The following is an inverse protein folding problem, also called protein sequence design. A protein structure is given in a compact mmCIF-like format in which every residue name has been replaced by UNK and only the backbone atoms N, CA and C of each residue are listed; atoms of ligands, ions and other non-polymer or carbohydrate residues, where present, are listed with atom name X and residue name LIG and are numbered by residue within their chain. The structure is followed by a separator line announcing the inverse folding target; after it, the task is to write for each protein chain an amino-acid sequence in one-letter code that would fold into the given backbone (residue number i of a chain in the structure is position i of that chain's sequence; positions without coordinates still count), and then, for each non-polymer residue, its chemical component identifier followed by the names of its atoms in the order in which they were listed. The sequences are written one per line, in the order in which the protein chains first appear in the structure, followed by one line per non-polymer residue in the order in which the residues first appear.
data_IF_923940460231
#
_entry.id   IF_923940460231
#
_cell.length_a   1.000
_cell.length_b   1.000
_cell.length_c   1.000
_cell.angle_alpha   90.00
_cell.angle_beta   90.00
_cell.angle_gamma   90.00
#
_symmetry.space_group_name_H-M   'P 1'
#
loop_
_entity.id
_entity.type
_entity.pdbx_description
1 polymer ?
#
# COMPACT_ATOMS: atom_id res chain seq x y z
N UNK A 1 2.52 16.72 16.26
CA UNK A 1 2.34 17.67 14.76
C UNK A 1 1.32 17.49 13.53
N UNK A 2 0.39 17.43 13.62
CA UNK A 2 -1.08 16.86 12.22
C UNK A 2 -0.52 17.31 11.53
N UNK A 3 0.37 17.54 10.87
CA UNK A 3 0.48 17.75 9.60
C UNK A 3 -0.70 16.85 8.51
N UNK A 4 -1.97 17.34 8.66
CA UNK A 4 -2.74 16.69 7.73
C UNK A 4 -2.58 17.33 6.17
N UNK A 5 -1.06 16.77 5.44
CA UNK A 5 -1.14 17.28 4.12
C UNK A 5 -2.17 15.94 3.57
N UNK A 6 -3.01 16.73 2.78
CA UNK A 6 -4.32 15.70 1.80
C UNK A 6 -3.01 15.31 1.14
N UNK A 7 -3.51 13.25 1.57
CA UNK A 7 -2.77 12.51 -0.06
C UNK A 7 -3.13 13.34 -1.15
N UNK A 8 -2.65 14.05 -1.93
CA UNK A 8 -2.40 13.73 -3.40
C UNK A 8 -1.82 13.02 -4.28
N UNK A 9 -2.60 12.67 -5.12
CA UNK A 9 -1.62 11.51 -6.05
C UNK A 9 -0.84 12.08 -7.57
N UNK A 10 0.43 11.80 -7.11
CA UNK A 10 1.07 11.84 -7.99
C UNK A 10 0.79 12.60 -9.46
N UNK A 11 1.55 13.19 -10.37
CA UNK A 11 0.39 12.97 -11.83
C UNK A 11 0.66 12.58 -12.74
N UNK A 12 2.24 11.94 -12.70
CA UNK A 12 2.52 10.71 -13.33
C UNK A 12 1.93 9.16 -13.14
N UNK A 13 1.38 8.92 -11.78
CA UNK A 13 0.70 7.84 -11.37
C UNK A 13 -0.75 8.36 -11.66
N UNK A 14 -1.04 9.58 -11.80
CA UNK A 14 -2.53 9.50 -12.48
C UNK A 14 -2.59 9.33 -13.85
N UNK A 15 -1.70 10.02 -14.77
CA UNK A 15 -1.56 9.49 -16.04
C UNK A 15 -1.34 8.01 -16.42
N UNK A 16 0.00 7.40 -15.44
CA UNK A 16 0.23 6.18 -15.70
C UNK A 16 -1.38 4.75 -15.23
N UNK A 17 -1.69 5.23 -14.54
CA UNK A 17 -3.29 4.52 -13.67
C UNK A 17 -4.82 4.73 -14.98
N UNK A 18 -4.65 5.63 -15.57
CA UNK A 18 -5.48 6.19 -16.50
C UNK A 18 -5.18 5.46 -17.99
N UNK A 19 -4.04 5.18 -18.10
CA UNK A 19 -3.48 4.66 -19.48
C UNK A 19 -2.99 3.16 -19.35
N UNK A 20 -3.78 2.32 -19.83
CA UNK A 20 -3.85 0.86 -19.43
C UNK A 20 -2.29 0.63 -20.32
N UNK A 21 -2.33 1.22 -21.27
CA UNK A 21 -1.06 0.39 -22.60
C UNK A 21 0.10 1.39 -21.44
N UNK A 22 0.11 2.21 -21.09
CA UNK A 22 1.14 3.05 -20.62
C UNK A 22 1.57 2.21 -19.23
N UNK A 23 0.72 1.61 -18.30
CA UNK A 23 0.57 0.88 -17.23
C UNK A 23 1.48 -0.11 -17.63
N UNK A 24 0.99 -1.58 -18.52
CA UNK A 24 1.38 -2.48 -19.05
C UNK A 24 2.72 -2.18 -19.63
N UNK A 25 3.07 -1.07 -20.08
CA UNK A 25 4.59 -0.70 -21.06
C UNK A 25 5.10 -0.81 -19.45
N UNK A 26 5.45 0.16 -18.36
CA UNK A 26 5.99 0.33 -17.19
C UNK A 26 6.06 -1.52 -16.36
N UNK A 27 5.39 -1.86 -16.41
CA UNK A 27 5.07 -3.25 -15.62
C UNK A 27 6.26 -4.49 -16.71
N UNK A 28 6.00 -4.21 -17.63
CA UNK A 28 6.55 -4.69 -18.89
C UNK A 28 8.62 -4.13 -18.49
N UNK A 29 8.50 -3.00 -18.67
CA UNK A 29 10.19 -2.78 -18.59
C UNK A 29 10.60 -3.03 -17.02
N UNK A 30 9.51 -3.20 -16.28
CA UNK A 30 10.19 -3.29 -14.60
C UNK A 30 10.19 -4.87 -14.44
N UNK A 31 9.52 -5.40 -15.17
CA UNK A 31 9.89 -6.57 -15.31
C UNK A 31 10.89 -7.70 -15.72
N UNK A 32 12.06 -6.71 -16.08
CA UNK A 32 13.05 -7.68 -16.59
C UNK A 32 14.59 -6.88 -16.34
N UNK A 33 15.16 -6.88 -15.62
CA UNK A 33 17.07 -6.77 -15.40
C UNK A 33 17.71 -6.45 -16.69
N UNK A 34 17.20 -7.08 -17.64
CA UNK A 34 17.66 -7.46 -18.80
C UNK A 34 17.94 -6.46 -20.12
N UNK A 35 18.58 -6.36 -20.92
CA UNK A 35 17.80 -5.46 -22.39
C UNK A 35 16.81 -6.54 -23.02
N UNK A 36 15.80 -6.12 -23.58
CA UNK A 36 14.98 -6.99 -24.79
C UNK A 36 15.85 -7.59 -25.67
N UNK A 37 15.32 -8.99 -25.88
CA UNK A 37 16.32 -9.73 -27.10
C UNK A 37 15.56 -8.94 -28.63
N UNK A 38 16.94 -8.36 -28.99
CA UNK A 38 16.92 -8.17 -30.53
C UNK A 38 16.74 -6.86 -30.64
N UNK A 39 17.29 -5.73 -29.13
CA UNK A 39 17.46 -4.31 -29.13
C UNK A 39 18.95 -4.16 -30.36
N UNK A 40 18.57 -3.31 -31.09
CA UNK A 40 19.95 -2.37 -31.57
C UNK A 40 20.45 -1.41 -30.97
N UNK A 41 21.35 -1.38 -31.39
CA UNK A 41 23.08 -0.39 -30.65
C UNK A 41 21.93 1.10 -30.43
N UNK A 42 21.42 1.72 -31.39
CA UNK A 42 21.29 2.73 -31.64
C UNK A 42 19.40 3.27 -30.90
N UNK A 43 19.32 2.12 -30.33
CA UNK A 43 17.98 2.20 -29.39
C UNK A 43 18.10 1.79 -27.65
N UNK A 44 19.51 1.40 -27.68
CA UNK A 44 20.30 1.38 -26.12
C UNK A 44 19.72 2.68 -25.39
N UNK A 45 19.89 3.57 -25.87
CA UNK A 45 19.53 5.16 -24.82
C UNK A 45 18.03 4.94 -24.65
N UNK A 46 17.69 5.48 -25.82
CA UNK A 46 16.42 5.26 -25.38
C UNK A 46 15.60 4.59 -24.79
N UNK A 47 15.99 2.79 -24.23
CA UNK A 47 15.45 1.72 -23.74
C UNK A 47 15.92 2.51 -22.47
N UNK A 48 17.59 2.66 -22.01
CA UNK A 48 17.70 3.24 -20.74
C UNK A 48 16.75 4.37 -19.95
N UNK A 49 16.82 5.32 -20.64
CA UNK A 49 15.87 6.54 -20.73
C UNK A 49 14.35 5.65 -20.47
N UNK A 50 13.51 4.85 -20.34
CA UNK A 50 12.42 4.16 -20.48
C UNK A 50 12.36 3.73 -19.18
N UNK A 51 13.52 2.63 -19.12
CA UNK A 51 13.52 2.23 -17.69
C UNK A 51 14.31 2.86 -16.79
N UNK A 52 14.70 3.77 -16.62
CA UNK A 52 14.52 5.14 -15.45
C UNK A 52 13.81 5.88 -15.35
N UNK A 53 12.52 6.11 -16.23
CA UNK A 53 11.11 6.97 -16.66
C UNK A 53 10.25 5.65 -15.72
N UNK A 54 10.51 4.28 -16.04
CA UNK A 54 9.43 3.54 -15.31
C UNK A 54 10.13 3.23 -13.21
N UNK A 55 11.44 3.02 -13.47
CA UNK A 55 11.37 3.09 -12.45
C UNK A 55 11.26 4.15 -11.02
N UNK A 56 11.34 5.56 -11.96
CA UNK A 56 10.90 6.79 -10.88
C UNK A 56 9.26 6.56 -11.01
N UNK A 57 8.48 5.92 -11.23
CA UNK A 57 7.00 5.82 -11.26
C UNK A 57 6.61 4.75 -10.19
N UNK A 58 7.81 3.54 -10.32
CA UNK A 58 7.90 2.76 -9.13
C UNK A 58 8.05 3.68 -7.66
N UNK A 59 9.04 4.38 -7.81
CA UNK A 59 9.62 4.86 -6.43
C UNK A 59 8.35 6.22 -6.13
N UNK A 60 7.58 6.69 -7.27
CA UNK A 60 6.72 7.62 -6.45
C UNK A 60 5.36 7.29 -6.28
N UNK A 61 5.30 5.83 -6.78
CA UNK A 61 3.93 5.06 -6.08
C UNK A 61 4.23 4.49 -5.09
N UNK A 62 5.64 4.13 -4.41
CA UNK A 62 5.86 3.96 -2.93
C UNK A 62 5.82 4.75 -2.21
N UNK A 63 6.20 5.79 -2.69
CA UNK A 63 5.86 7.05 -1.62
C UNK A 63 4.55 7.86 -1.44
N UNK A 64 3.69 7.33 -2.53
CA UNK A 64 2.62 7.79 -2.62
C UNK A 64 1.49 6.76 -1.46
N UNK A 65 1.85 5.07 -1.68
CA UNK A 65 1.18 4.82 -0.56
C UNK A 65 1.79 4.89 0.64
N UNK A 66 3.09 5.20 1.40
CA UNK A 66 3.41 5.73 2.37
C UNK A 66 2.20 7.18 3.20
N UNK A 67 2.33 7.97 2.27
CA UNK A 67 1.35 9.12 2.13
C UNK A 67 -0.20 8.79 2.33
N UNK A 68 -0.61 8.12 1.77
CA UNK A 68 -1.86 7.47 1.70
C UNK A 68 -2.00 6.66 3.08
N UNK A 69 -1.30 5.91 3.37
CA UNK A 69 -1.10 4.80 4.70
C UNK A 69 -1.41 6.02 5.86
N UNK A 70 -0.15 7.39 6.00
CA UNK A 70 -0.52 8.24 7.07
C UNK A 70 -1.31 9.23 6.91
N UNK A 71 -2.03 9.66 5.56
CA UNK A 71 -3.09 10.02 5.68
C UNK A 71 -4.58 9.28 6.28
N UNK A 72 -4.95 8.08 6.04
CA UNK A 72 -5.71 7.05 6.40
C UNK A 72 -5.95 6.52 8.38
N UNK A 73 -4.72 6.31 8.88
CA UNK A 73 -4.38 5.44 10.02
C UNK A 73 -3.61 6.56 10.99
N UNK A 74 -2.59 7.21 10.19
CA UNK A 74 -1.91 8.31 11.04
C UNK A 74 -1.18 7.11 11.95
N UNK A 75 -0.72 7.47 13.44
CA UNK A 75 -0.23 6.93 14.35
C UNK A 75 -1.17 6.25 15.78
N UNK A 76 -1.65 5.13 15.30
CA UNK A 76 -2.35 4.81 16.44
C UNK A 76 -1.99 4.66 17.75
N UNK A 77 -3.01 5.61 18.84
CA UNK A 77 -2.26 5.93 19.88
C UNK A 77 -2.68 4.39 20.73
N UNK A 78 -1.38 4.00 21.81
CA UNK A 78 -1.22 2.93 22.48
C UNK A 78 -0.72 1.71 21.69
N UNK A 79 -0.27 1.84 20.47
CA UNK A 79 0.65 0.89 19.59
C UNK A 79 1.59 1.81 19.39
N UNK A 80 2.87 0.87 19.00
CA UNK A 80 4.54 1.40 19.04
C UNK A 80 4.89 0.73 17.69
N UNK A 81 4.74 1.31 16.74
CA UNK A 81 5.32 1.30 15.14
C UNK A 81 6.46 0.36 15.12
N UNK A 82 6.56 -0.85 14.64
CA UNK A 82 7.62 -1.68 14.52
C UNK A 82 8.46 -1.49 13.12
N UNK A 83 10.46 -1.21 14.06
CA UNK A 83 11.29 -0.34 12.77
C UNK A 83 10.90 -1.09 11.20
N UNK A 84 11.59 -0.95 9.99
CA UNK A 84 11.51 -1.36 8.90
C UNK A 84 12.60 -2.59 8.74
N UNK A 85 13.43 -2.56 10.12
CA UNK A 85 14.26 -4.07 9.41
C UNK A 85 13.22 -5.06 10.32
N UNK A 86 12.48 -5.02 11.58
CA UNK A 86 11.89 -5.98 12.13
C UNK A 86 10.71 -6.15 11.60
N UNK A 87 9.67 -5.48 10.41
CA UNK A 87 9.03 -5.54 9.56
C UNK A 87 9.10 -6.37 8.36
N UNK A 88 10.89 -5.97 8.02
CA UNK A 88 11.02 -6.62 6.32
C UNK A 88 11.53 -8.00 6.71
N UNK A 89 11.38 -8.34 8.00
CA UNK A 89 12.14 -9.68 7.99
C UNK A 89 11.30 -11.08 8.46
N UNK A 90 9.80 -10.12 8.68
CA UNK A 90 8.82 -11.10 9.04
C UNK A 90 7.69 -10.98 7.72
N UNK A 91 7.38 -9.91 7.37
CA UNK A 91 6.59 -9.56 6.09
C UNK A 91 7.00 -9.78 4.67
N UNK A 92 8.04 -9.96 4.68
CA UNK A 92 8.90 -9.36 3.31
C UNK A 92 8.74 -8.42 2.81
N UNK A 93 8.72 -7.58 3.58
CA UNK A 93 8.57 -6.18 3.09
C UNK A 93 9.77 -5.61 2.47
N UNK A 94 9.68 -5.17 1.66
CA UNK A 94 10.31 -4.50 0.48
C UNK A 94 9.95 -3.61 -0.37
N UNK A 95 10.77 -2.43 -0.17
CA UNK A 95 10.07 -0.93 -1.04
C UNK A 95 9.58 -1.41 -2.19
N UNK A 96 10.80 -2.09 -2.88
CA UNK A 96 10.71 -2.61 -4.66
C UNK A 96 9.55 -3.61 -4.58
N UNK A 97 8.95 -4.20 -3.46
CA UNK A 97 7.98 -5.17 -4.04
C UNK A 97 6.35 -4.06 -3.70
N UNK A 98 6.59 -3.42 -3.29
CA UNK A 98 5.17 -2.32 -3.25
C UNK A 98 4.62 -1.85 -4.42
N UNK A 99 4.97 -1.66 -5.58
CA UNK A 99 4.60 -1.61 -6.54
C UNK A 99 4.04 -2.97 -6.92
N UNK A 100 4.69 -4.14 -7.27
CA UNK A 100 4.00 -5.72 -7.11
C UNK A 100 2.49 -6.30 -6.12
N UNK A 101 2.99 -5.82 -4.66
CA UNK A 101 1.77 -6.10 -3.66
C UNK A 101 0.64 -4.95 -4.12
N UNK A 102 0.56 -3.74 -4.88
CA UNK A 102 -0.32 -3.09 -4.79
C UNK A 102 -0.88 -1.94 -3.26
N UNK A 103 -0.35 -2.91 -2.57
CA UNK A 103 -0.37 -1.93 -0.87
C UNK A 103 0.88 -1.48 -0.02
N UNK A 104 0.66 -1.15 1.08
CA UNK A 104 1.46 -0.70 1.88
C UNK A 104 1.05 -1.28 3.29
N UNK A 105 1.18 -2.36 3.81
CA UNK A 105 1.49 -3.42 5.39
C UNK A 105 1.93 -2.30 6.25
N UNK A 106 1.40 -1.65 7.63
CA UNK A 106 2.91 -1.59 8.73
C UNK A 106 2.43 -2.08 9.57
N UNK A 107 3.31 -2.64 10.39
CA UNK A 107 3.01 -3.27 11.73
C UNK A 107 3.70 -2.30 13.07
N UNK A 108 2.61 -2.60 13.69
CA UNK A 108 2.37 -2.29 15.30
C UNK A 108 2.13 -3.25 16.39
N UNK A 109 2.98 -2.98 17.47
CA UNK A 109 3.08 -3.97 18.59
C UNK A 109 2.38 -3.31 19.93
N UNK A 110 1.61 -3.64 20.75
CA UNK A 110 1.15 -3.30 22.03
C UNK A 110 1.43 -4.86 22.82
N UNK A 111 2.09 -4.65 24.06
CA UNK A 111 2.31 -6.00 24.47
C UNK A 111 2.37 -6.98 24.09
N UNK A 112 1.77 -8.38 24.23
CA UNK A 112 2.07 -9.52 23.31
C UNK A 112 1.19 -9.22 21.83
N UNK A 113 0.32 -8.46 21.72
CA UNK A 113 -0.67 -7.74 20.21
C UNK A 113 0.39 -7.10 19.25
N UNK A 114 0.02 -7.43 18.54
CA UNK A 114 0.75 -7.41 16.76
C UNK A 114 -0.63 -7.08 15.99
N UNK A 115 -0.55 -5.79 15.28
CA UNK A 115 -1.31 -4.97 14.48
C UNK A 115 -0.64 -4.80 13.23
N UNK A 116 -1.16 -5.48 12.04
CA UNK A 116 -1.14 -4.66 10.86
C UNK A 116 -1.90 -3.73 9.88
N UNK A 117 -1.87 -3.00 9.69
CA UNK A 117 -2.83 -1.88 9.15
C UNK A 117 -2.15 -1.62 7.44
N UNK A 118 -2.99 -1.59 7.02
CA UNK A 118 -2.79 -1.92 5.04
C UNK A 118 -3.20 -0.63 4.63
N UNK A 119 -2.40 -0.13 3.32
CA UNK A 119 -3.56 0.58 2.29
C UNK A 119 -2.96 0.82 1.21
N UNK A 120 -4.09 0.39 0.12
CA UNK A 120 -3.59 0.71 -1.04
C UNK A 120 -4.20 1.07 -1.52
N UNK A 121 -3.81 1.47 -3.23
CA UNK A 121 -5.02 2.19 -4.48
C UNK A 121 -4.40 1.46 -5.68
N UNK A 122 -4.88 1.26 -6.70
CA UNK A 122 -5.02 0.75 -8.10
C UNK A 122 -6.07 1.92 -9.04
N UNK A 123 -5.96 1.90 -10.31
CA UNK A 123 -6.73 2.06 -11.33
C UNK A 123 -7.99 2.56 -10.79
N UNK A 124 -8.51 3.34 -10.12
CA UNK A 124 -9.70 4.00 -9.75
C UNK A 124 -10.02 3.43 -8.29
N UNK A 125 -9.56 2.08 -7.53
CA UNK A 125 -9.67 1.90 -6.32
C UNK A 125 -8.82 2.29 -5.22
N UNK A 126 -9.44 2.43 -3.91
CA UNK A 126 -8.93 2.47 -2.72
C UNK A 126 -8.83 1.45 -1.97
N UNK A 127 -8.35 0.72 -1.06
CA UNK A 127 -8.41 -0.69 -0.12
C UNK A 127 -7.42 0.05 1.28
N UNK A 128 -8.39 -0.50 2.05
CA UNK A 128 -7.67 -0.74 3.67
C UNK A 128 -7.87 -1.76 3.90
N UNK A 129 -6.96 -2.53 4.86
CA UNK A 129 -6.84 -3.68 5.89
C UNK A 129 -6.06 -3.22 7.34
N UNK A 130 -6.82 -4.72 7.69
CA UNK A 130 -6.39 -5.02 8.81
C UNK A 130 -6.44 -6.12 9.44
N UNK A 131 -5.31 -6.74 10.27
CA UNK A 131 -4.95 -8.06 10.88
C UNK A 131 -4.33 -7.55 12.12
N UNK A 132 -4.85 -8.51 13.33
CA UNK A 132 -4.16 -8.81 14.66
C UNK A 132 -4.43 -10.00 15.13
N UNK A 133 -3.42 -9.64 15.75
CA UNK A 133 -2.75 -10.89 16.32
C UNK A 133 -2.65 -10.93 17.99
N UNK A 134 -2.52 -12.09 18.44
CA UNK A 134 -2.60 -11.85 20.13
C UNK A 134 -1.16 -13.46 20.11
N UNK A 135 -0.40 -12.76 20.65
CA UNK A 135 0.90 -13.93 20.07
C UNK A 135 0.74 -14.05 18.78
N UNK A 136 0.76 -15.79 18.75
CA UNK A 136 0.90 -16.27 17.53
C UNK A 136 -0.20 -16.12 16.83
N UNK A 137 -1.61 -16.35 18.16
CA UNK A 137 -2.68 -16.18 17.44
C UNK A 137 -3.41 -15.54 16.58
N UNK A 138 -3.90 -15.24 15.29
CA UNK A 138 -4.69 -14.62 14.52
C UNK A 138 -5.96 -14.07 15.40
N UNK A 139 -6.40 -13.02 15.57
CA UNK A 139 -8.14 -12.26 16.29
C UNK A 139 -8.99 -12.57 15.12
N UNK A 140 -10.40 -13.49 15.33
CA UNK A 140 -11.51 -12.89 14.70
C UNK A 140 -12.12 -11.70 14.76
N UNK A 141 -11.72 -11.06 13.86
CA UNK A 141 -12.37 -9.24 14.57
C UNK A 141 -13.56 -8.91 13.28
N UNK A 142 -14.85 -9.20 13.39
CA UNK A 142 -15.36 -8.76 12.55
C UNK A 142 -15.92 -7.23 12.54
N UNK A 143 -14.89 -6.64 11.73
CA UNK A 143 -15.23 -5.04 11.50
C UNK A 143 -15.93 -4.58 10.34
N UNK A 144 -17.51 -3.81 10.21
CA UNK A 144 -18.32 -3.62 9.55
C UNK A 144 -18.45 -3.12 8.04
N UNK A 145 -18.39 -3.64 7.14
CA UNK A 145 -18.14 -3.13 5.99
C UNK A 145 -16.46 -3.42 5.49
N UNK A 146 -15.77 -4.49 6.10
CA UNK A 146 -14.56 -4.99 6.20
C UNK A 146 -15.50 -6.43 5.53
N UNK A 147 -14.67 -7.02 4.77
CA UNK A 147 -14.74 -8.57 4.39
C UNK A 147 -13.26 -9.05 4.23
N UNK A 148 -13.78 -10.48 4.88
CA UNK A 148 -12.27 -11.16 5.47
C UNK A 148 -11.94 -11.69 4.25
N UNK A 149 -10.59 -11.44 3.89
CA UNK A 149 -9.35 -11.91 3.13
C UNK A 149 -8.53 -12.87 3.65
N UNK A 150 -8.68 -14.35 2.61
CA UNK A 150 -8.33 -15.51 3.61
C UNK A 150 -6.63 -15.95 2.51
N UNK A 151 -6.05 -14.56 2.38
CA UNK A 151 -5.13 -14.73 0.89
C UNK A 151 -3.76 -15.85 1.67
N UNK A 152 -3.34 -16.09 0.77
CA UNK A 152 -1.85 -16.78 1.02
C UNK A 152 -0.84 -16.45 1.67
N UNK A 153 -0.71 -15.50 2.40
CA UNK A 153 0.51 -15.11 3.43
C UNK A 153 -0.25 -14.69 4.51
N UNK A 154 -1.23 -13.54 4.71
CA UNK A 154 -2.02 -13.22 5.98
C UNK A 154 -3.54 -12.81 5.64
N UNK A 155 -4.61 -13.54 7.22
CA UNK A 155 -5.72 -13.17 6.81
C UNK A 155 -5.51 -11.70 7.21
N UNK A 156 -6.48 -11.19 6.83
CA UNK A 156 -7.13 -9.44 7.02
C UNK A 156 -8.16 -9.42 6.68
N UNK A 157 -8.77 -8.13 7.45
CA UNK A 157 -10.26 -8.11 6.77
C UNK A 157 -9.57 -6.47 5.78
N UNK A 158 -10.16 -6.33 4.83
CA UNK A 158 -10.36 -5.48 4.20
C UNK A 158 -11.53 -4.56 3.22
N UNK A 159 -11.79 -3.43 3.40
CA UNK A 159 -12.84 -2.78 3.03
C UNK A 159 -11.98 -2.40 1.41
N UNK A 160 -12.55 -2.89 -0.01
CA UNK A 160 -12.52 -2.05 -1.34
C UNK A 160 -13.50 -1.15 -1.25
N UNK A 161 -13.03 -0.06 -2.21
CA UNK A 161 -13.90 0.51 -3.10
C UNK A 161 -13.39 1.00 -4.74
N UNK A 162 -14.43 1.13 -5.27
CA UNK A 162 -13.94 1.16 -7.14
C UNK A 162 -14.23 3.37 -6.76
N UNK A 163 -13.47 3.65 -6.18
CA UNK A 163 -13.39 5.22 -6.18
C UNK A 163 -12.37 5.91 -6.17
N UNK A 164 -12.10 6.98 -7.24
CA UNK A 164 -11.13 8.02 -7.30
C UNK A 164 -10.87 8.76 -6.31
N UNK A 165 -9.21 8.74 -6.32
CA UNK A 165 -8.94 9.12 -4.58
C UNK A 165 -9.36 10.99 -4.72
N UNK A 166 -9.72 11.20 -4.13
CA UNK A 166 -10.22 12.41 -3.72
C UNK A 166 -10.32 13.04 -2.53
N UNK A 167 -10.87 14.13 -1.74
CA UNK A 167 -10.48 14.35 -0.50
C UNK A 167 -11.68 14.08 0.15
N UNK A 168 -12.41 13.61 -0.46
CA UNK A 168 -14.21 13.02 -0.14
C UNK A 168 -13.94 11.59 0.02
N UNK A 169 -13.35 10.59 -0.69
CA UNK A 169 -12.79 9.41 -0.31
C UNK A 169 -12.36 9.25 0.89
N UNK A 170 -11.19 10.49 0.61
CA UNK A 170 -10.05 10.08 1.57
C UNK A 170 -10.42 10.04 3.28
N UNK A 171 -11.66 11.41 3.50
CA UNK A 171 -12.13 11.49 4.52
C UNK A 171 -13.34 9.68 5.02
N UNK A 172 -13.96 9.39 3.81
CA UNK A 172 -14.73 8.40 3.79
C UNK A 172 -13.38 7.36 4.65
N UNK A 173 -12.90 6.48 3.57
CA UNK A 173 -11.66 5.83 4.31
C UNK A 173 -11.67 6.08 5.67
N UNK A 174 -11.19 7.24 6.05
CA UNK A 174 -10.93 7.53 7.26
C UNK A 174 -11.34 7.28 8.17
N UNK A 175 -12.46 7.59 8.60
CA UNK A 175 -13.59 7.34 9.23
C UNK A 175 -13.92 6.20 9.39
N UNK A 176 -14.00 5.42 8.27
CA UNK A 176 -14.10 3.39 8.82
C UNK A 176 -12.87 3.08 9.19
N UNK A 177 -11.73 3.90 8.60
CA UNK A 177 -10.48 3.60 9.77
C UNK A 177 -10.54 3.84 11.13
N UNK A 178 -11.07 4.58 11.48
CA UNK A 178 -11.28 5.34 12.82
C UNK A 178 -12.11 4.44 13.58
N UNK A 179 -13.78 4.10 12.79
CA UNK A 179 -14.28 2.68 13.44
C UNK A 179 -13.57 1.55 13.58
N UNK A 180 -12.80 1.04 12.94
CA UNK A 180 -12.02 -0.24 12.74
C UNK A 180 -10.90 -0.13 14.00
N UNK A 181 -10.63 1.14 14.33
CA UNK A 181 -9.53 0.91 15.38
C UNK A 181 -9.73 1.60 16.63
N UNK A 182 -11.30 1.94 17.08
CA UNK A 182 -12.00 1.79 18.04
C UNK A 182 -12.61 0.68 18.33
N UNK A 183 -13.05 -0.45 17.55
CA UNK A 183 -13.35 -1.99 17.68
C UNK A 183 -12.22 -2.21 18.14
N UNK A 184 -10.77 -2.18 17.41
CA UNK A 184 -9.57 -3.03 17.55
C UNK A 184 -9.41 -2.40 19.63
N UNK A 185 -9.27 -1.42 19.45
CA UNK A 185 -9.31 -0.90 20.86
C UNK A 185 -10.11 -1.56 22.22
N UNK A 186 -11.16 -1.55 21.72
CA UNK A 186 -12.60 -2.54 22.40
C UNK A 186 -12.00 -4.08 23.13
N UNK A 187 -11.00 -4.66 22.21
CA UNK A 187 -10.44 -5.91 22.06
C UNK A 187 -9.12 -5.80 22.55
N UNK A 188 -7.89 -4.48 22.84
CA UNK A 188 -7.17 -4.58 23.46
C UNK A 188 -7.12 -4.54 24.96
#
# INVERSE_FOLDING_TARGET
MLVTDQFEMPASLQVCFADSALRASVEQILAGSSFPAGIEWDEVEAFLKARAAAETIRWEYGLALVRLHQAIWGDPQGWTRCSVDDAASETSFKAAKLWDDEDMAVKYTSGDKTLYLLAGFDAGKVWIGVSLFDGDHEQDVAIQDFERDDGDEYTYWEMRGNLAIDPSVLRAVRAKADEAMQHIKALA
#
